data_IF_299322491239
#
_entry.id   IF_299322491239
#
_cell.length_a   1.000
_cell.length_b   1.000
_cell.length_c   1.000
_cell.angle_alpha   90.00
_cell.angle_beta   90.00
_cell.angle_gamma   90.00
#
_symmetry.space_group_name_H-M   'P 1'
#
loop_
_entity.id
_entity.type
_entity.pdbx_description
1 polymer ?
#
# COMPACT_ATOMS: atom_id res chain seq x y z
N UNK A 1 8.67 -28.03 -9.87
CA UNK A 1 8.84 -26.68 -10.75
C UNK A 1 9.00 -25.71 -9.32
N UNK A 2 10.20 -25.15 -9.56
CA UNK A 2 10.32 -24.14 -8.36
C UNK A 2 9.35 -22.35 -8.49
N UNK A 3 8.32 -22.11 -7.74
CA UNK A 3 7.88 -20.77 -7.71
C UNK A 3 9.01 -19.87 -8.54
N UNK A 4 9.09 -19.25 -9.59
CA UNK A 4 9.89 -18.27 -10.26
C UNK A 4 9.47 -16.86 -8.75
N UNK A 5 10.74 -16.58 -8.37
CA UNK A 5 10.65 -15.31 -7.04
C UNK A 5 10.38 -14.32 -8.33
N UNK A 6 9.08 -13.80 -8.58
CA UNK A 6 9.17 -12.54 -9.62
C UNK A 6 9.32 -11.50 -8.19
N UNK A 7 11.27 -10.71 -8.82
CA UNK A 7 11.00 -9.20 -7.82
C UNK A 7 10.52 -8.16 -8.84
N UNK A 8 9.54 -7.63 -8.28
CA UNK A 8 8.81 -6.69 -9.25
C UNK A 8 9.92 -5.58 -8.08
N UNK A 9 10.42 -4.09 -9.17
CA UNK A 9 10.36 -2.41 -8.86
C UNK A 9 9.57 -1.76 -9.02
N UNK A 10 9.51 -1.23 -8.53
CA UNK A 10 8.38 -0.30 -8.42
C UNK A 10 8.94 0.81 -9.02
N UNK A 11 8.18 1.66 -10.07
CA UNK A 11 8.85 2.92 -10.62
C UNK A 11 8.30 3.94 -9.11
N UNK A 12 9.06 5.15 -9.35
CA UNK A 12 8.22 6.53 -8.47
C UNK A 12 7.08 6.68 -8.54
N UNK A 13 6.72 6.79 -9.86
CA UNK A 13 4.85 7.33 -9.86
C UNK A 13 4.42 6.23 -9.69
N UNK A 14 4.93 5.10 -9.65
CA UNK A 14 3.17 3.94 -9.12
C UNK A 14 3.35 3.86 -7.85
N UNK A 15 4.49 3.84 -6.87
CA UNK A 15 4.93 4.36 -5.47
C UNK A 15 3.68 5.25 -5.32
N UNK A 16 4.09 6.44 -6.28
CA UNK A 16 3.19 7.94 -5.94
C UNK A 16 1.41 7.43 -5.92
N UNK A 17 1.28 7.28 -6.98
CA UNK A 17 -0.26 6.27 -7.40
C UNK A 17 -0.75 5.38 -5.93
N UNK A 18 -0.14 4.59 -5.78
CA UNK A 18 -0.68 3.39 -4.47
C UNK A 18 -0.33 4.27 -3.22
N UNK A 19 0.38 5.31 -2.92
CA UNK A 19 0.52 6.34 -1.69
C UNK A 19 -0.91 6.88 -1.28
N UNK A 20 -1.21 7.90 -3.15
CA UNK A 20 -2.48 8.51 -3.02
C UNK A 20 -3.61 7.55 -2.67
N UNK A 21 -3.66 6.80 -3.66
CA UNK A 21 -5.22 5.44 -2.93
C UNK A 21 -4.68 5.02 -1.40
N UNK A 22 -4.22 4.82 -0.82
CA UNK A 22 -3.93 4.28 0.69
C UNK A 22 -4.64 5.53 1.12
N UNK A 23 -3.75 6.66 0.88
CA UNK A 23 -4.48 7.82 1.83
C UNK A 23 -5.84 7.74 1.57
N UNK A 24 -5.82 8.16 0.46
CA UNK A 24 -7.81 8.29 0.33
C UNK A 24 -8.54 6.97 0.99
N UNK A 25 -7.99 5.76 0.97
CA UNK A 25 -8.81 4.68 1.59
C UNK A 25 -9.03 5.07 3.09
N UNK A 26 -7.99 5.36 3.73
CA UNK A 26 -7.44 5.84 5.11
C UNK A 26 -8.54 6.92 5.80
N UNK A 27 -8.40 7.98 4.94
CA UNK A 27 -9.60 9.35 4.94
C UNK A 27 -10.35 9.12 4.97
N UNK A 28 -11.10 7.85 4.31
CA UNK A 28 -12.92 8.02 3.82
C UNK A 28 -13.15 6.67 4.42
N UNK A 29 -12.37 6.19 5.40
CA UNK A 29 -13.05 5.10 6.31
C UNK A 29 -13.16 3.53 5.22
N UNK A 30 -12.99 3.21 3.99
CA UNK A 30 -13.08 1.84 3.34
C UNK A 30 -12.60 0.99 3.79
N UNK A 31 -12.02 0.78 4.83
CA UNK A 31 -11.84 -0.37 5.62
C UNK A 31 -12.94 -1.03 6.51
N UNK A 32 -13.34 -2.39 6.66
CA UNK A 32 -14.74 -2.91 6.97
C UNK A 32 -14.09 -3.26 8.34
N UNK A 33 -12.89 -3.37 8.78
CA UNK A 33 -12.23 -3.71 10.43
C UNK A 33 -10.81 -2.40 10.47
N UNK A 34 -10.76 -2.02 11.69
CA UNK A 34 -9.64 -1.15 12.18
C UNK A 34 -8.35 -2.33 12.00
N UNK A 35 -8.04 -3.30 11.94
CA UNK A 35 -6.93 -3.95 11.49
C UNK A 35 -6.68 -3.38 10.01
N UNK A 36 -7.68 -4.09 8.99
CA UNK A 36 -7.27 -3.01 8.02
C UNK A 36 -6.85 -1.73 7.67
N UNK A 37 -7.59 -1.04 8.48
CA UNK A 37 -7.21 0.41 8.48
C UNK A 37 -5.72 0.52 8.73
N UNK A 38 -5.64 -0.10 10.02
CA UNK A 38 -4.30 -0.56 10.72
C UNK A 38 -2.97 -0.31 9.48
N UNK A 39 -2.91 -1.81 8.90
CA UNK A 39 -2.44 -2.29 8.15
C UNK A 39 -2.34 -1.00 6.70
N UNK A 40 -3.06 -0.41 6.89
CA UNK A 40 -3.00 0.14 5.45
C UNK A 40 -2.31 1.46 5.95
N UNK A 41 -2.45 2.17 6.82
CA UNK A 41 -1.88 3.44 7.66
C UNK A 41 -0.23 2.39 7.60
N UNK A 42 -0.04 1.89 8.07
CA UNK A 42 1.66 1.19 8.44
C UNK A 42 1.77 1.22 6.74
N UNK A 43 1.15 0.05 5.79
CA UNK A 43 1.82 0.38 4.21
C UNK A 43 1.83 1.79 3.81
N UNK A 44 1.35 2.90 4.10
CA UNK A 44 1.56 4.08 4.05
C UNK A 44 2.49 4.79 4.34
N UNK A 45 3.42 4.78 5.69
CA UNK A 45 3.95 5.29 5.85
C UNK A 45 5.39 4.31 5.61
N UNK A 46 5.00 3.09 5.17
CA UNK A 46 6.31 2.29 4.18
C UNK A 46 7.07 3.16 3.03
N UNK A 47 5.76 3.67 2.39
CA UNK A 47 5.99 4.35 1.09
C UNK A 47 6.32 5.81 1.27
N UNK A 48 5.98 6.21 2.39
CA UNK A 48 6.36 7.33 2.81
C UNK A 48 7.77 8.02 2.85
N UNK A 49 8.55 6.90 3.54
CA UNK A 49 10.13 7.10 3.75
C UNK A 49 10.95 7.94 2.31
#
# INVERSE_FOLDING_TARGET
MSKQNVTAELTFKEVAVIRAALQGAVDNWYFNTDEERDLAADLLADFGG
#
